data_IF_050355925758
#
_entry.id   IF_050355925758
#
_cell.length_a   1.000
_cell.length_b   1.000
_cell.length_c   1.000
_cell.angle_alpha   90.00
_cell.angle_beta   90.00
_cell.angle_gamma   90.00
#
_symmetry.space_group_name_H-M   'P 1'
#
loop_
_entity.id
_entity.type
_entity.pdbx_description
1 polymer ?
#
# COMPACT_ATOMS: atom_id res chain seq x y z
N UNK A 1 -20.74 16.92 -2.58
CA UNK A 1 -19.11 16.68 -2.38
C UNK A 1 -19.20 16.05 -0.94
N UNK A 2 -18.69 14.58 -0.45
CA UNK A 2 -18.77 13.96 0.44
C UNK A 2 -17.77 14.32 1.88
N UNK A 3 -17.64 14.31 2.79
CA UNK A 3 -16.92 13.89 3.94
C UNK A 3 -16.30 13.15 4.29
N UNK A 4 -15.06 13.27 4.84
CA UNK A 4 -14.52 12.00 5.88
C UNK A 4 -15.55 11.38 6.56
N UNK A 5 -16.86 11.63 6.98
CA UNK A 5 -17.33 10.81 7.95
C UNK A 5 -18.27 9.79 7.61
N UNK A 6 -18.67 10.49 5.94
CA UNK A 6 -19.48 9.64 5.26
C UNK A 6 -18.47 8.51 4.36
N UNK A 7 -17.62 8.70 4.15
CA UNK A 7 -16.90 7.47 3.37
C UNK A 7 -16.80 6.53 4.68
N UNK A 8 -16.50 6.81 6.31
CA UNK A 8 -16.41 6.13 7.24
C UNK A 8 -17.91 5.13 7.38
N UNK A 9 -18.63 6.08 7.19
CA UNK A 9 -20.06 5.43 6.96
C UNK A 9 -20.22 4.31 6.09
N UNK A 10 -20.25 4.59 4.90
CA UNK A 10 -20.19 4.01 3.99
C UNK A 10 -19.17 2.42 3.91
N UNK A 11 -18.62 2.43 4.67
CA UNK A 11 -17.14 1.23 4.66
C UNK A 11 -17.96 0.53 5.75
N UNK A 12 -18.23 0.96 7.07
CA UNK A 12 -18.99 0.41 7.99
C UNK A 12 -19.78 -0.23 7.44
N UNK A 13 -21.05 0.17 6.32
CA UNK A 13 -21.87 -0.44 6.11
C UNK A 13 -21.77 -1.30 5.15
N UNK A 14 -20.69 -1.35 4.16
CA UNK A 14 -19.93 -1.95 3.15
C UNK A 14 -19.84 -3.52 3.76
N UNK A 15 -19.13 -3.33 5.12
CA UNK A 15 -18.66 -4.41 5.90
C UNK A 15 -19.75 -5.19 7.19
N UNK A 16 -20.78 -4.86 7.15
CA UNK A 16 -21.51 -5.12 8.04
C UNK A 16 -22.19 -6.45 7.52
N UNK A 17 -21.79 -7.21 8.37
CA UNK A 17 -21.93 -9.00 8.27
C UNK A 17 -20.68 -9.43 7.46
N UNK A 18 -19.94 -8.69 7.12
CA UNK A 18 -18.54 -9.52 6.00
C UNK A 18 -17.18 -9.35 6.77
N UNK A 19 -17.26 -8.82 7.27
CA UNK A 19 -15.78 -8.58 8.55
C UNK A 19 -14.59 -10.00 8.72
N UNK A 20 -15.56 -10.99 8.27
CA UNK A 20 -14.64 -12.24 8.58
C UNK A 20 -13.82 -12.39 7.65
N UNK A 21 -14.60 -12.02 6.39
CA UNK A 21 -14.02 -12.65 5.19
C UNK A 21 -12.66 -11.22 4.24
N UNK A 22 -13.30 -10.02 4.70
CA UNK A 22 -12.05 -8.47 4.93
C UNK A 22 -10.79 -8.56 5.98
N UNK A 23 -10.97 -8.95 6.95
CA UNK A 23 -10.21 -9.47 8.00
C UNK A 23 -8.88 -10.50 6.59
N UNK A 24 -9.85 -12.00 6.87
CA UNK A 24 -9.13 -12.74 6.03
C UNK A 24 -8.20 -12.18 5.08
N UNK A 25 -9.33 -11.18 3.73
CA UNK A 25 -8.65 -10.97 2.98
C UNK A 25 -7.22 -9.67 2.79
N UNK A 26 -7.13 -8.87 3.89
CA UNK A 26 -6.45 -7.94 4.13
C UNK A 26 -5.64 -8.53 5.28
N UNK A 27 -5.70 -9.93 5.88
CA UNK A 27 -4.48 -10.82 6.04
C UNK A 27 -3.29 -11.16 5.57
N UNK A 28 -3.96 -11.79 4.79
CA UNK A 28 -3.68 -12.26 3.25
C UNK A 28 -3.10 -11.48 2.34
N UNK A 29 -3.36 -10.03 2.00
CA UNK A 29 -2.89 -8.95 1.02
C UNK A 29 -1.38 -8.61 1.43
N UNK A 30 -1.64 -8.37 3.36
CA UNK A 30 -0.63 -8.09 4.29
C UNK A 30 0.46 -8.69 4.40
N UNK A 31 0.36 -10.19 4.25
CA UNK A 31 1.60 -11.30 3.96
C UNK A 31 2.00 -11.37 3.34
N UNK A 32 1.25 -10.85 2.37
CA UNK A 32 1.58 -11.04 0.29
C UNK A 32 2.25 -9.65 0.47
N UNK A 33 2.52 -9.07 0.94
CA UNK A 33 2.95 -7.46 0.92
C UNK A 33 2.33 -6.62 -0.04
N UNK A 34 0.61 -6.76 -0.35
CA UNK A 34 0.01 -5.54 -1.22
C UNK A 34 -0.76 -4.84 -0.07
N UNK A 35 -0.65 -5.23 0.76
CA UNK A 35 -1.70 -4.00 2.12
C UNK A 35 -0.65 -3.24 2.31
N UNK A 36 1.17 -3.28 2.55
CA UNK A 36 1.78 -2.80 3.20
C UNK A 36 1.27 -1.13 1.98
N UNK A 37 0.47 -0.22 2.57
CA UNK A 37 0.51 0.73 2.21
C UNK A 37 2.36 1.71 1.93
N UNK A 38 2.68 2.01 0.45
CA UNK A 38 3.88 2.72 0.41
C UNK A 38 4.40 3.95 0.99
N UNK A 39 4.75 3.65 2.33
CA UNK A 39 5.02 4.92 3.45
C UNK A 39 6.18 3.97 3.55
N UNK A 40 7.36 4.92 2.92
CA UNK A 40 8.45 4.36 3.33
C UNK A 40 8.39 5.21 5.36
N UNK A 41 8.79 4.72 5.82
CA UNK A 41 8.90 4.74 7.68
C UNK A 41 10.55 5.51 7.40
N UNK A 42 10.34 6.78 7.85
CA UNK A 42 11.92 7.66 7.98
C UNK A 42 11.83 7.51 9.59
N UNK A 43 12.08 6.78 10.03
CA UNK A 43 12.58 7.11 11.60
C UNK A 43 13.60 7.79 12.04
N UNK A 44 13.37 9.49 12.22
CA UNK A 44 14.43 9.70 12.47
C UNK A 44 15.41 10.11 14.36
N UNK A 45 15.83 9.11 14.07
CA UNK A 45 16.93 9.11 15.15
C UNK A 45 17.87 10.39 15.93
N UNK A 46 17.53 11.15 16.45
CA UNK A 46 18.33 12.27 17.24
C UNK A 46 19.14 11.97 18.00
N UNK A 47 20.49 11.78 17.81
CA UNK A 47 21.61 11.38 19.00
C UNK A 47 22.24 12.27 19.04
N UNK A 48 22.73 12.49 20.51
CA UNK A 48 23.41 13.79 20.85
C UNK A 48 25.16 13.31 19.83
N UNK A 49 25.13 12.54 19.20
CA UNK A 49 25.99 12.29 18.25
C UNK A 49 26.35 12.41 16.98
N UNK A 50 25.24 13.22 16.38
CA UNK A 50 24.86 13.42 14.93
C UNK A 50 24.01 12.57 14.76
N UNK A 51 23.09 13.22 13.40
CA UNK A 51 21.86 12.81 12.54
C UNK A 51 22.57 11.56 12.10
N UNK A 52 22.17 10.03 12.45
CA UNK A 52 21.82 8.88 11.96
C UNK A 52 20.44 8.51 11.06
N UNK A 53 20.43 8.29 9.48
CA UNK A 53 19.47 7.79 9.44
C UNK A 53 19.59 6.26 9.39
N UNK A 54 19.13 5.90 9.97
CA UNK A 54 18.38 4.19 10.72
C UNK A 54 17.89 3.76 9.09
N UNK A 55 18.01 3.30 7.92
CA UNK A 55 16.94 1.88 7.54
C UNK A 55 17.31 0.95 8.02
N UNK A 56 15.87 1.14 9.26
CA UNK A 56 15.26 -0.27 9.88
C UNK A 56 14.98 -1.41 8.96
N UNK A 57 15.66 -1.79 8.07
CA UNK A 57 15.53 -3.47 8.01
C UNK A 57 16.35 -3.99 9.13
N UNK A 58 15.90 -4.99 10.26
CA UNK A 58 16.35 -5.72 10.87
C UNK A 58 17.44 -5.06 12.03
N UNK A 59 17.16 -5.07 13.33
CA UNK A 59 18.17 -4.36 13.95
C UNK A 59 19.15 -5.98 14.74
N UNK A 60 20.46 -5.93 13.72
CA UNK A 60 21.66 -7.14 14.85
C UNK A 60 22.70 -5.95 14.09
N UNK A 61 23.49 -5.63 15.29
CA UNK A 61 24.56 -5.13 15.43
C UNK A 61 25.32 -6.81 15.28
N UNK A 62 26.30 -6.40 13.71
CA UNK A 62 26.88 -7.14 13.51
C UNK A 62 28.54 -5.89 12.92
N UNK A 63 28.87 -5.63 14.15
CA UNK A 63 30.28 -4.90 13.80
C UNK A 63 30.50 -4.87 14.77
N UNK A 64 31.72 -5.77 15.44
CA UNK A 64 32.85 -5.51 16.52
C UNK A 64 34.15 -6.30 15.97
N UNK A 65 34.62 -4.37 15.15
CA UNK A 65 36.09 -4.87 15.07
C UNK A 65 36.80 -5.13 16.20
N UNK A 66 37.17 -6.63 15.75
CA UNK A 66 38.56 -7.05 17.10
C UNK A 66 39.55 -7.99 16.28
N UNK A 67 40.44 -7.44 15.80
CA UNK A 67 41.70 -8.00 15.36
C UNK A 67 41.68 -9.40 16.42
N UNK A 68 42.45 -10.50 14.79
CA UNK A 68 42.97 -11.18 15.45
C UNK A 68 42.28 -12.82 15.08
N UNK A 69 42.66 -13.52 14.15
CA UNK A 69 42.67 -14.84 13.80
C UNK A 69 41.63 -15.50 13.39
N UNK A 70 42.24 -15.84 11.82
CA UNK A 70 41.79 -16.45 10.80
C UNK A 70 41.52 -15.78 9.46
N UNK A 71 42.47 -15.80 8.52
CA UNK A 71 41.89 -15.54 7.37
C UNK A 71 40.84 -16.40 6.08
N UNK A 72 40.93 -17.42 6.57
CA UNK A 72 39.71 -18.51 6.35
C UNK A 72 38.30 -18.47 6.93
N UNK A 73 38.12 -17.64 8.00
CA UNK A 73 37.06 -18.00 8.93
C UNK A 73 36.43 -16.46 8.03
N UNK A 74 37.44 -15.59 7.99
CA UNK A 74 36.61 -14.33 6.80
C UNK A 74 35.91 -14.67 5.80
N UNK A 75 36.63 -15.60 5.08
CA UNK A 75 36.22 -15.72 3.52
C UNK A 75 34.62 -16.56 3.66
N UNK A 76 34.28 -17.24 4.79
CA UNK A 76 33.25 -18.45 4.62
C UNK A 76 32.32 -16.90 5.07
N UNK A 77 32.86 -16.30 6.45
CA UNK A 77 31.79 -15.00 7.09
C UNK A 77 31.09 -14.20 5.83
N UNK A 78 32.18 -13.54 4.81
CA UNK A 78 31.95 -12.85 3.63
C UNK A 78 31.06 -13.25 2.48
N UNK A 79 31.88 -14.79 2.39
CA UNK A 79 30.96 -15.62 1.40
C UNK A 79 29.09 -15.73 1.72
N UNK A 80 29.24 -16.09 2.86
CA UNK A 80 28.27 -16.13 3.65
C UNK A 80 27.05 -14.93 3.64
N UNK A 81 27.74 -13.69 4.08
CA UNK A 81 27.47 -12.94 3.96
C UNK A 81 27.02 -11.79 2.83
N UNK A 82 27.83 -12.58 1.06
CA UNK A 82 27.29 -12.44 -0.12
C UNK A 82 25.66 -13.33 -0.57
N UNK A 83 25.81 -14.07 -0.08
CA UNK A 83 24.75 -15.24 -0.29
C UNK A 83 23.36 -14.64 0.83
N UNK A 84 23.84 -13.90 1.74
CA UNK A 84 22.19 -14.18 2.41
C UNK A 84 22.05 -12.30 1.92
N UNK A 85 23.05 -11.81 1.78
CA UNK A 85 22.08 -10.10 0.97
C UNK A 85 22.20 -10.57 -0.52
N UNK A 86 22.32 -11.85 -1.37
CA UNK A 86 21.94 -11.72 -2.56
C UNK A 86 19.86 -12.47 -2.42
N UNK A 87 20.09 -13.53 -1.68
CA UNK A 87 19.00 -14.25 -0.87
C UNK A 87 18.02 -12.88 -0.36
N UNK A 88 18.54 -12.33 -0.21
CA UNK A 88 17.56 -11.07 0.64
C UNK A 88 16.87 -10.54 -0.49
N UNK A 89 17.45 -10.08 -1.76
CA UNK A 89 17.64 -8.99 -2.81
C UNK A 89 16.35 -9.89 -3.64
N UNK A 90 16.77 -11.22 -3.76
CA UNK A 90 15.63 -11.98 -4.60
C UNK A 90 14.46 -12.10 -3.86
N UNK A 91 14.28 -12.65 -2.37
CA UNK A 91 13.37 -11.97 -1.70
C UNK A 91 12.18 -10.97 -1.91
N UNK A 92 12.88 -9.65 -2.06
CA UNK A 92 12.67 -8.54 -1.92
C UNK A 92 11.90 -8.12 -2.99
N UNK A 93 12.51 -8.93 -4.21
CA UNK A 93 12.15 -8.34 -5.83
C UNK A 93 10.53 -9.47 -5.77
N UNK A 94 10.93 -10.89 -4.73
CA UNK A 94 9.73 -11.44 -5.27
C UNK A 94 8.61 -11.29 -4.84
N UNK A 95 9.22 -10.68 -3.38
CA UNK A 95 8.06 -9.53 -2.49
C UNK A 95 6.86 -8.45 -3.11
N UNK A 96 8.31 -7.76 -3.97
CA UNK A 96 7.52 -6.46 -4.38
C UNK A 96 7.39 -7.17 -5.90
N UNK A 97 7.36 -8.27 -6.73
CA UNK A 97 6.23 -8.85 -7.65
C UNK A 97 4.83 -8.82 -7.16
N UNK A 98 4.63 -9.65 -6.08
CA UNK A 98 3.88 -10.69 -5.71
C UNK A 98 2.83 -9.60 -5.39
N UNK A 99 3.37 -8.08 -4.15
CA UNK A 99 2.48 -7.33 -4.04
C UNK A 99 2.13 -6.07 -5.10
N UNK A 100 2.67 -6.30 -6.27
CA UNK A 100 2.23 -5.43 -7.28
C UNK A 100 1.12 -5.97 -8.23
N UNK A 101 1.23 -7.16 -7.69
CA UNK A 101 0.10 -8.42 -8.76
C UNK A 101 -1.01 -7.74 -7.84
N UNK A 102 -1.38 -8.31 -6.27
CA UNK A 102 -2.01 -8.68 -5.26
C UNK A 102 -2.99 -7.20 -4.88
N UNK A 103 -2.00 -6.33 -5.33
CA UNK A 103 -2.55 -4.60 -4.84
C UNK A 103 -3.69 -4.40 -5.85
N UNK A 104 -3.65 -4.49 -6.59
CA UNK A 104 -5.08 -4.28 -7.65
C UNK A 104 -6.28 -5.32 -7.18
N UNK A 105 -5.91 -7.05 -7.38
CA UNK A 105 -6.88 -7.63 -6.23
C UNK A 105 -7.72 -7.16 -5.40
N UNK A 106 -6.65 -7.09 -4.12
CA UNK A 106 -7.16 -6.52 -3.09
C UNK A 106 -8.12 -5.17 -3.25
N UNK A 107 -7.65 -4.27 -4.37
CA UNK A 107 -8.50 -2.86 -4.49
C UNK A 107 -9.98 -3.71 -4.94
N UNK A 108 -9.88 -4.21 -6.25
CA UNK A 108 -10.96 -5.24 -6.80
C UNK A 108 -12.02 -5.32 -5.57
N UNK A 109 -11.50 -6.45 -4.96
CA UNK A 109 -12.16 -7.02 -3.50
C UNK A 109 -13.36 -5.86 -2.98
N UNK A 110 -12.14 -5.41 -2.49
CA UNK A 110 -12.73 -3.45 -1.80
C UNK A 110 -14.21 -3.07 -2.77
N UNK A 111 -13.91 -2.85 -4.13
CA UNK A 111 -14.66 -2.24 -4.54
C UNK A 111 -16.19 -3.44 -4.60
N UNK A 112 -15.99 -4.94 -5.09
CA UNK A 112 -17.14 -5.41 -5.04
C UNK A 112 -17.23 -6.07 -3.75
N UNK A 113 -16.52 -5.56 -2.18
CA UNK A 113 -17.82 -5.37 -1.05
C UNK A 113 -18.47 -4.19 -1.20
N UNK A 114 -18.30 -3.19 -1.90
CA UNK A 114 -18.90 -1.76 -1.71
C UNK A 114 -19.75 -1.67 -3.00
N UNK A 115 -19.68 -2.20 -3.80
CA UNK A 115 -21.10 -2.55 -4.79
C UNK A 115 -21.93 -3.38 -4.66
N UNK A 116 -21.71 -4.73 -3.80
CA UNK A 116 -22.66 -5.55 -3.31
C UNK A 116 -23.01 -6.23 -4.61
N UNK A 117 -22.69 -6.45 -5.56
CA UNK A 117 -23.02 -7.05 -6.66
C UNK A 117 -22.83 -8.61 -6.62
N UNK A 118 -22.01 -8.87 -5.90
CA UNK A 118 -21.63 -10.54 -5.47
C UNK A 118 -21.01 -10.57 -4.09
N UNK A 119 -21.03 -11.72 -3.11
CA UNK A 119 -20.30 -11.96 -2.26
C UNK A 119 -18.63 -11.92 -2.84
N UNK A 120 -17.90 -11.26 -2.02
CA UNK A 120 -16.86 -10.83 -2.56
C UNK A 120 -16.08 -12.27 -2.09
N UNK A 121 -15.26 -12.72 -2.98
CA UNK A 121 -14.39 -14.12 -3.14
C UNK A 121 -13.37 -13.80 -2.95
N UNK A 122 -12.18 -14.78 -1.95
CA UNK A 122 -11.25 -14.81 -1.84
C UNK A 122 -10.22 -14.79 -3.36
N UNK A 123 -10.53 -15.53 -4.32
CA UNK A 123 -10.27 -15.76 -5.49
C UNK A 123 -9.62 -14.43 -6.15
N UNK A 124 -10.67 -13.37 -6.13
CA UNK A 124 -10.27 -12.01 -6.60
C UNK A 124 -9.08 -11.73 -6.65
N UNK A 125 -8.05 -11.91 -5.20
CA UNK A 125 -7.18 -11.07 -4.80
C UNK A 125 -6.12 -11.87 -5.75
N UNK A 126 -6.47 -13.16 -6.55
CA UNK A 126 -5.11 -13.89 -6.99
C UNK A 126 -5.47 -13.73 -9.05
N UNK A 127 -6.84 -13.23 -8.88
CA UNK A 127 -7.45 -12.64 -10.72
C UNK A 127 -6.49 -11.88 -11.38
N UNK A 128 -5.29 -11.06 -10.51
CA UNK A 128 -4.50 -10.22 -11.83
C UNK A 128 -3.19 -10.79 -12.27
N UNK A 129 -3.09 -11.92 -11.66
CA UNK A 129 -1.61 -13.02 -12.44
C UNK A 129 -1.62 -12.82 -13.69
N UNK A 130 -2.54 -13.08 -14.72
CA UNK A 130 -2.25 -12.91 -16.05
C UNK A 130 -1.58 -11.52 -16.58
N UNK A 131 -1.85 -10.40 -15.37
CA UNK A 131 -2.06 -9.16 -15.78
C UNK A 131 -0.34 -8.69 -15.04
N UNK A 132 0.52 -9.85 -14.42
CA UNK A 132 1.39 -9.47 -13.63
C UNK A 132 2.22 -8.13 -13.98
N UNK A 133 2.56 -8.04 -15.56
CA UNK A 133 3.75 -7.57 -16.29
C UNK A 133 3.23 -6.40 -15.84
N UNK A 134 1.79 -5.91 -16.69
CA UNK A 134 1.56 -4.29 -16.67
C UNK A 134 1.31 -4.09 -15.00
N UNK A 135 1.02 -4.77 -13.83
CA UNK A 135 0.70 -4.43 -12.39
C UNK A 135 2.17 -4.29 -11.78
N UNK A 136 2.93 -5.24 -12.15
CA UNK A 136 4.52 -4.79 -11.52
C UNK A 136 5.29 -3.50 -12.26
N UNK A 137 5.03 -3.41 -13.61
CA UNK A 137 5.88 -2.03 -14.78
C UNK A 137 5.03 -0.98 -13.68
N UNK A 138 3.73 -0.72 -13.40
CA UNK A 138 2.83 -0.07 -13.13
C UNK A 138 3.51 1.01 -11.59
N UNK A 139 3.72 -0.24 -11.07
CA UNK A 139 4.12 -0.26 -9.78
C UNK A 139 5.63 0.08 -9.47
N UNK A 140 6.28 -0.42 -10.22
CA UNK A 140 7.79 0.22 -10.37
C UNK A 140 7.60 1.61 -10.62
N UNK A 141 6.99 1.89 -11.89
CA UNK A 141 7.08 3.66 -12.32
C UNK A 141 6.79 4.07 -11.11
N UNK A 142 5.52 3.79 -10.65
CA UNK A 142 5.12 4.63 -9.75
C UNK A 142 5.47 5.17 -8.45
N UNK A 143 6.71 3.98 -7.65
CA UNK A 143 7.68 3.73 -6.79
C UNK A 143 8.74 4.79 -7.26
N UNK A 144 9.39 4.82 -8.65
CA UNK A 144 10.40 5.54 -9.12
C UNK A 144 10.12 7.24 -9.14
N UNK A 145 8.93 7.41 -9.78
CA UNK A 145 8.40 8.65 -9.53
C UNK A 145 8.25 9.19 -8.05
N UNK A 146 7.53 8.43 -7.41
CA UNK A 146 7.21 8.85 -5.63
C UNK A 146 8.70 9.23 -5.19
N UNK A 147 9.61 8.27 -5.23
CA UNK A 147 11.09 8.37 -5.06
C UNK A 147 12.13 9.67 -5.59
N UNK A 148 11.63 9.88 -6.70
CA UNK A 148 12.46 10.78 -7.41
C UNK A 148 11.71 12.24 -6.97
N UNK A 149 10.17 12.49 -6.47
CA UNK A 149 9.82 13.61 -5.79
C UNK A 149 10.35 13.41 -4.67
N UNK A 150 10.36 12.45 -4.00
CA UNK A 150 10.87 12.32 -1.80
C UNK A 150 12.63 12.73 -2.27
N UNK A 151 13.44 12.78 -3.59
CA UNK A 151 14.76 13.24 -3.38
C UNK A 151 14.71 14.23 -3.80
N UNK A 152 13.95 15.04 -4.18
CA UNK A 152 13.97 16.37 -4.28
C UNK A 152 13.67 16.98 -2.73
N UNK A 153 12.46 16.88 -2.20
CA UNK A 153 11.93 17.43 -1.24
C UNK A 153 10.54 16.47 -0.98
N UNK A 154 10.83 15.94 0.42
CA UNK A 154 9.83 15.47 1.21
C UNK A 154 8.76 15.68 0.83
N UNK A 155 8.13 17.32 0.70
CA UNK A 155 7.12 17.92 0.48
C UNK A 155 6.36 16.97 -1.07
N UNK A 156 7.40 17.41 -2.03
CA UNK A 156 7.00 17.26 -3.10
C UNK A 156 6.49 15.84 -3.53
N UNK A 157 7.29 14.49 -2.71
CA UNK A 157 7.33 13.19 -2.62
C UNK A 157 6.21 12.88 -1.59
N UNK A 158 5.38 13.22 -0.74
CA UNK A 158 3.86 13.39 -0.66
C UNK A 158 2.88 13.69 -1.70
N UNK A 159 3.25 14.55 -2.21
CA UNK A 159 2.00 15.18 -3.03
C UNK A 159 2.11 14.71 -4.02
N UNK A 160 3.33 13.77 -4.79
CA UNK A 160 3.01 12.73 -5.37
C UNK A 160 2.60 11.00 -4.91
N UNK A 161 2.89 10.77 -3.55
CA UNK A 161 2.63 9.19 -3.70
C UNK A 161 0.64 9.65 -3.24
N UNK A 162 -0.03 10.69 -2.85
CA UNK A 162 -1.61 11.17 -3.06
C UNK A 162 -1.50 11.23 -4.31
N UNK A 163 -1.04 11.73 -5.48
CA UNK A 163 -0.98 11.76 -6.75
C UNK A 163 -1.46 10.42 -7.66
N UNK A 164 -0.70 8.99 -7.13
CA UNK A 164 -0.75 7.73 -7.68
C UNK A 164 -1.81 6.94 -6.80
N UNK A 165 -2.19 7.85 -5.73
CA UNK A 165 -2.91 6.69 -4.53
C UNK A 165 -3.97 6.04 -5.24
N UNK A 166 -4.74 6.64 -5.80
CA UNK A 166 -5.85 5.86 -7.10
C UNK A 166 -4.93 4.55 -8.47
N UNK A 167 -4.07 4.32 -8.73
CA UNK A 167 -3.35 3.67 -9.22
C UNK A 167 -4.03 2.06 -9.34
N UNK A 168 -3.77 1.48 -7.80
CA UNK A 168 -4.32 0.04 -8.10
C UNK A 168 -5.59 -0.11 -8.13
N UNK A 169 -6.69 0.90 -7.77
CA UNK A 169 -8.21 1.15 -8.49
C UNK A 169 -8.08 0.85 -9.78
N UNK A 170 -7.58 1.92 -10.31
CA UNK A 170 -7.70 2.03 -12.14
C UNK A 170 -7.12 0.54 -12.43
N UNK A 171 -6.24 0.15 -12.00
CA UNK A 171 -5.89 -1.40 -12.89
C UNK A 171 -6.63 -2.13 -11.97
N UNK A 172 -7.15 -2.25 -11.16
CA UNK A 172 -8.33 -3.15 -10.80
C UNK A 172 -9.20 -3.12 -11.69
N UNK A 173 -9.53 -1.88 -12.16
CA UNK A 173 -11.18 -2.19 -13.14
C UNK A 173 -10.21 -2.01 -14.61
N UNK A 174 -9.38 -1.74 -15.13
CA UNK A 174 -8.78 -1.51 -16.09
C UNK A 174 -7.34 -2.69 -16.28
N UNK A 175 -7.35 -3.78 -16.27
CA UNK A 175 -6.57 -4.75 -16.02
C UNK A 175 -4.79 -4.18 -17.45
N UNK A 176 -5.49 -3.97 -18.48
CA UNK A 176 -5.25 -3.63 -19.96
C UNK A 176 -4.32 -2.38 -19.73
N UNK A 177 -5.10 -1.40 -19.36
CA UNK A 177 -4.54 -0.25 -19.41
C UNK A 177 -2.86 0.21 -19.53
N UNK A 178 -2.27 0.36 -20.27
CA UNK A 178 -0.66 1.09 -20.43
C UNK A 178 -0.42 1.45 -19.01
N UNK A 179 0.92 1.26 -18.46
CA UNK A 179 1.13 1.59 -16.94
C UNK A 179 1.51 3.33 -17.24
N UNK A 180 1.43 3.57 -17.58
CA UNK A 180 1.65 5.34 -18.31
C UNK A 180 0.59 6.18 -18.34
N UNK A 181 -0.70 5.17 -18.59
CA UNK A 181 -1.79 5.60 -18.92
C UNK A 181 -2.50 5.52 -17.52
N UNK A 182 -2.40 4.77 -16.61
CA UNK A 182 -2.97 4.41 -15.34
C UNK A 182 -2.75 5.29 -14.60
N UNK A 183 -0.82 5.83 -14.62
CA UNK A 183 -0.54 6.40 -13.73
C UNK A 183 -0.84 8.45 -14.10
N UNK A 184 -0.84 8.84 -15.37
CA UNK A 184 -1.74 9.47 -15.57
C UNK A 184 -3.36 10.20 -15.18
N UNK A 185 -3.63 9.06 -15.44
CA UNK A 185 -5.49 8.88 -14.95
C UNK A 185 -5.20 8.71 -13.53
N UNK A 186 -4.86 8.34 -13.07
CA UNK A 186 -4.33 8.63 -11.26
C UNK A 186 -4.04 10.21 -10.81
N UNK A 187 -3.12 10.73 -11.64
CA UNK A 187 -2.83 11.91 -11.39
C UNK A 187 -3.80 12.52 -11.87
N UNK A 188 -4.47 12.88 -12.78
CA UNK A 188 -5.91 13.53 -12.83
C UNK A 188 -6.93 13.50 -12.48
N UNK A 189 -7.27 12.37 -12.08
CA UNK A 189 -8.43 12.14 -11.18
C UNK A 189 -8.00 12.66 -9.60
N UNK A 190 -6.80 12.64 -8.87
CA UNK A 190 -6.30 12.94 -7.90
C UNK A 190 -6.20 14.73 -7.57
N UNK A 191 -6.73 15.33 -8.88
CA UNK A 191 -6.44 17.02 -9.36
C UNK A 191 -7.11 17.14 -8.54
N UNK A 192 -7.01 18.09 -7.42
CA UNK A 192 -8.21 18.62 -6.75
C UNK A 192 -8.56 17.72 -5.43
N UNK A 193 -8.53 16.59 -5.08
CA UNK A 193 -8.86 15.72 -4.20
C UNK A 193 -7.79 14.96 -3.26
N UNK A 194 -6.37 15.25 -3.66
CA UNK A 194 -5.42 15.36 -3.08
C UNK A 194 -5.95 15.52 -1.35
N UNK A 195 -5.99 16.56 -0.74
CA UNK A 195 -6.00 17.09 0.39
C UNK A 195 -7.52 16.40 1.22
N UNK A 196 -8.36 16.36 0.29
CA UNK A 196 -9.56 15.00 0.70
C UNK A 196 -9.27 14.11 0.91
N UNK A 197 -8.06 13.29 0.18
CA UNK A 197 -8.23 11.85 0.53
C UNK A 197 -6.88 11.90 1.89
N UNK A 198 -5.78 12.88 1.89
CA UNK A 198 -4.96 12.90 3.13
C UNK A 198 -6.05 13.23 4.47
N UNK A 199 -7.22 14.13 4.42
CA UNK A 199 -8.00 14.34 5.51
C UNK A 199 -8.70 13.09 5.99
N UNK A 200 -8.88 12.15 4.43
CA UNK A 200 -10.26 11.03 5.09
C UNK A 200 -9.10 10.13 6.01
N UNK A 201 -7.44 9.83 5.62
CA UNK A 201 -6.16 9.06 6.22
C UNK A 201 -5.82 9.52 7.39
N UNK A 202 -6.04 10.93 7.38
CA UNK A 202 -5.61 11.31 8.82
C UNK A 202 -6.47 11.21 9.77
N UNK A 203 -8.34 11.06 9.64
CA UNK A 203 -9.03 10.66 10.29
C UNK A 203 -8.80 9.59 11.23
N UNK A 204 -8.01 8.39 9.96
CA UNK A 204 -7.52 7.28 11.06
C UNK A 204 -6.34 6.86 11.79
N UNK A 205 -5.70 7.97 12.37
CA UNK A 205 -4.87 8.45 12.78
C UNK A 205 -4.83 7.78 14.27
N UNK A 206 -6.25 8.47 15.09
CA UNK A 206 -6.66 8.14 16.49
C UNK A 206 -6.70 6.64 16.30
N UNK A 207 -7.50 6.00 15.52
CA UNK A 207 -6.88 4.32 15.73
C UNK A 207 -5.92 3.68 15.46
N UNK A 208 -5.27 4.13 14.65
CA UNK A 208 -3.66 3.36 14.32
C UNK A 208 -2.65 3.55 15.68
N UNK A 209 -3.09 4.92 16.05
CA UNK A 209 -2.00 5.11 17.01
C UNK A 209 -2.64 4.32 18.43
N UNK A 210 -4.13 3.46 18.71
CA UNK A 210 -4.69 2.65 19.16
C UNK A 210 -4.46 1.30 18.89
N UNK A 211 -4.70 0.90 17.94
CA UNK A 211 -3.60 -0.25 17.20
C UNK A 211 -2.18 -0.63 17.28
N UNK A 212 -1.70 0.43 17.42
CA UNK A 212 -0.30 0.58 18.26
C UNK A 212 0.25 -0.07 19.62
N UNK A 213 -1.02 0.37 20.46
CA UNK A 213 -0.92 -0.14 21.85
C UNK A 213 -1.05 -1.26 22.13
N UNK A 214 -2.12 -1.93 21.15
CA UNK A 214 -2.53 -3.63 20.97
C UNK A 214 -1.43 -4.08 20.54
N UNK A 215 -0.35 -3.88 20.42
CA UNK A 215 1.03 -4.21 19.97
C UNK A 215 0.67 -4.75 18.14
N UNK A 216 -0.40 -4.07 17.37
CA UNK A 216 -0.58 -4.53 16.15
C UNK A 216 -1.83 -5.04 15.77
N UNK A 217 -2.55 -5.88 17.03
CA UNK A 217 -3.54 -6.39 16.81
C UNK A 217 -4.78 -5.70 16.05
N UNK A 218 -4.91 -4.38 16.77
CA UNK A 218 -6.09 -3.81 16.06
C UNK A 218 -6.06 -2.73 14.17
N UNK A 219 -4.68 -3.56 13.81
CA UNK A 219 -4.34 -3.39 12.49
C UNK A 219 -5.23 -4.50 11.56
N UNK A 220 -5.64 -5.32 12.15
CA UNK A 220 -6.47 -6.47 11.82
C UNK A 220 -7.84 -6.04 11.07
N UNK A 221 -8.43 -5.31 11.93
CA UNK A 221 -9.60 -4.53 11.70
C UNK A 221 -9.66 -3.25 11.18
N UNK A 222 -8.19 -2.46 11.17
CA UNK A 222 -8.24 -1.51 11.15
C UNK A 222 -8.11 -0.96 9.65
N UNK A 223 -6.88 -2.41 8.62
CA UNK A 223 -6.56 -2.44 7.48
C UNK A 223 -7.82 -2.33 6.58
N UNK A 224 -9.33 -3.53 6.83
CA UNK A 224 -10.14 -3.36 5.91
C UNK A 224 -11.26 -2.70 5.73
N UNK A 225 -10.76 -1.25 7.02
CA UNK A 225 -11.66 -0.34 7.03
C UNK A 225 -11.21 0.77 6.38
N UNK A 226 -9.85 0.95 6.35
CA UNK A 226 -8.77 1.86 5.71
C UNK A 226 -9.35 2.22 4.37
N UNK A 227 -9.21 0.86 3.80
CA UNK A 227 -9.53 0.46 2.33
C UNK A 227 -10.52 0.29 2.04
N UNK A 228 -11.68 -0.34 2.42
CA UNK A 228 -12.77 0.10 2.02
C UNK A 228 -13.55 1.79 2.11
N UNK A 229 -12.54 2.08 3.45
CA UNK A 229 -13.10 3.74 2.62
C UNK A 229 -12.45 4.27 1.78
N UNK A 230 -11.18 3.81 1.65
CA UNK A 230 -10.40 4.74 0.45
C UNK A 230 -10.91 4.18 -1.20
N UNK A 231 -11.91 3.04 -0.99
CA UNK A 231 -12.25 2.36 -2.31
C UNK A 231 -13.54 3.22 -2.45
N UNK A 232 -13.97 3.17 -1.60
CA UNK A 232 -15.22 4.33 -1.37
C UNK A 232 -15.06 6.24 -1.88
N UNK A 233 -13.81 6.53 -1.39
CA UNK A 233 -13.01 7.26 -2.01
C UNK A 233 -12.57 7.34 -3.93
N UNK A 234 -12.62 6.54 -3.82
CA UNK A 234 -12.51 6.42 -5.21
C UNK A 234 -13.50 6.48 -6.44
N UNK A 235 -14.53 5.51 -5.84
CA UNK A 235 -16.15 5.65 -6.21
C UNK A 235 -16.02 6.86 -6.80
N UNK A 236 -16.33 7.84 -5.76
CA UNK A 236 -16.98 8.95 -5.85
C UNK A 236 -16.00 10.17 -6.37
N UNK A 237 -14.85 9.80 -6.51
CA UNK A 237 -13.92 10.48 -7.46
C UNK A 237 -13.81 10.20 -9.35
N UNK A 238 -14.01 8.80 -8.77
CA UNK A 238 -14.09 7.96 -10.63
C UNK A 238 -16.19 8.62 -10.95
N UNK A 239 -16.89 8.52 -10.30
CA UNK A 239 -18.11 8.98 -11.03
C UNK A 239 -18.05 10.69 -11.11
N UNK A 240 -17.72 11.36 -10.28
CA UNK A 240 -17.38 12.41 -10.79
C UNK A 240 -16.82 13.00 -12.46
N UNK A 241 -15.93 12.37 -12.68
CA UNK A 241 -15.21 11.85 -13.99
C UNK A 241 -15.65 11.07 -15.06
N UNK A 242 -16.58 9.92 -14.92
CA UNK A 242 -17.50 9.16 -15.79
C UNK A 242 -18.79 8.71 -14.85
N UNK A 243 -19.60 9.80 -15.69
CA UNK A 243 -20.95 9.85 -14.86
C UNK A 243 -22.16 8.71 -14.52
N UNK A 244 -20.99 7.93 -15.35
CA UNK A 244 -22.17 5.86 -15.27
C UNK A 244 -22.28 5.09 -13.73
N UNK A 245 -21.76 5.59 -12.41
CA UNK A 245 -21.68 5.31 -11.21
C UNK A 245 -22.00 6.36 -10.11
N UNK A 246 -23.54 6.74 -9.57
CA UNK A 246 -23.69 6.63 -8.79
C UNK A 246 -23.43 6.22 -7.72
N UNK A 247 -23.22 6.79 -6.55
CA UNK A 247 -23.21 6.00 -5.05
C UNK A 247 -24.35 5.81 -4.63
N UNK A 248 -24.87 6.55 -4.98
CA UNK A 248 -26.71 6.81 -4.34
C UNK A 248 -27.65 5.72 -4.25
N UNK A 249 -27.22 5.03 -5.21
CA UNK A 249 -27.83 3.92 -6.28
C UNK A 249 -27.69 2.33 -4.78
N UNK A 250 -26.32 2.86 -3.85
CA UNK A 250 -25.89 1.36 -3.13
C UNK A 250 -26.67 1.91 -1.46
N UNK A 251 -27.42 2.76 -1.30
CA UNK A 251 -27.72 3.14 0.28
C UNK A 251 -28.70 3.07 0.47
N UNK A 252 -29.55 2.54 -1.06
CA UNK A 252 -31.04 1.96 -0.80
C UNK A 252 -31.01 0.31 -0.21
#
# INVERSE_FOLDING_TARGET
MKYASDFRRIAREALKGRWGIAVLAGLIASLLGAASSNSPRFEFNYSDNGANVDLMFAKQQIFSSSEGWLPELNGFLVGGMIYLFIAAIVMAVAFFVLGSVISPGYSKFNLDLLDRREAPELATLFGYFPHWKTATITNLLQTVYVFLWSLLLVIPGIIASYSYAMTPYILAEHPDMPPKEVLKKSKEMMSGNRWRLFCLQFSFIGWSLLSLLTLGIGGLWLTPYTQAATAAFYREVSSTEFPQYSIDEVAE
#
